data_IF_756821015782
#
_entry.id   IF_756821015782
#
_cell.length_a   1.000
_cell.length_b   1.000
_cell.length_c   1.000
_cell.angle_alpha   90.00
_cell.angle_beta   90.00
_cell.angle_gamma   90.00
#
_symmetry.space_group_name_H-M   'P 1'
#
loop_
_entity.id
_entity.type
_entity.pdbx_description
1 polymer ?
#
# COMPACT_ATOMS: atom_id res chain seq x y z
N UNK A 1 -13.29 -48.90 25.72
CA UNK A 1 -13.93 -49.22 24.69
C UNK A 1 -14.84 -47.91 24.54
N UNK A 2 -15.65 -47.76 25.83
CA UNK A 2 -16.86 -46.09 25.51
C UNK A 2 -15.89 -45.11 25.16
N UNK A 3 -14.93 -44.66 25.84
CA UNK A 3 -14.22 -43.42 25.97
C UNK A 3 -13.33 -43.36 24.40
N UNK A 4 -13.30 -44.31 23.76
CA UNK A 4 -12.49 -44.04 22.46
C UNK A 4 -13.91 -43.60 21.69
N UNK A 5 -14.77 -44.16 21.87
CA UNK A 5 -16.07 -43.75 20.54
C UNK A 5 -16.34 -42.17 21.65
N UNK A 6 -16.17 -41.65 22.30
CA UNK A 6 -16.17 -40.49 22.75
C UNK A 6 -15.43 -39.14 21.95
N UNK A 7 -13.96 -39.71 21.68
CA UNK A 7 -12.98 -39.31 21.33
C UNK A 7 -13.49 -38.90 19.90
N UNK A 8 -13.46 -40.16 19.46
CA UNK A 8 -13.80 -40.36 17.71
C UNK A 8 -14.92 -39.18 17.57
N UNK A 9 -15.99 -39.49 18.08
CA UNK A 9 -17.05 -38.49 18.47
C UNK A 9 -16.28 -36.74 18.02
N UNK A 10 -15.85 -36.42 19.10
CA UNK A 10 -15.42 -35.23 19.53
C UNK A 10 -14.66 -34.75 18.02
N UNK A 11 -13.91 -35.22 17.51
CA UNK A 11 -12.74 -35.40 16.57
C UNK A 11 -13.80 -34.91 15.44
N UNK A 12 -14.80 -35.75 15.23
CA UNK A 12 -15.85 -35.51 13.65
C UNK A 12 -16.62 -33.99 13.95
N UNK A 13 -16.71 -33.90 14.91
CA UNK A 13 -17.86 -32.76 15.36
C UNK A 13 -16.91 -31.24 14.81
N UNK A 14 -15.96 -31.32 15.52
CA UNK A 14 -14.69 -30.70 14.98
C UNK A 14 -14.45 -30.33 14.13
N UNK A 15 -14.23 -31.15 12.89
CA UNK A 15 -13.80 -31.27 11.78
C UNK A 15 -14.74 -30.53 11.35
N UNK A 16 -16.28 -30.82 11.02
CA UNK A 16 -17.27 -30.36 10.42
C UNK A 16 -17.51 -28.96 10.57
N UNK A 17 -17.34 -28.83 11.84
CA UNK A 17 -17.40 -27.16 12.72
C UNK A 17 -15.94 -26.83 11.51
N UNK A 18 -14.74 -27.10 10.97
CA UNK A 18 -13.97 -26.20 10.24
C UNK A 18 -14.17 -26.30 8.95
N UNK A 19 -14.83 -26.87 8.66
CA UNK A 19 -15.67 -27.26 7.25
C UNK A 19 -16.15 -26.28 6.35
N UNK A 20 -17.45 -25.22 7.27
CA UNK A 20 -18.29 -24.51 7.56
C UNK A 20 -17.17 -22.85 7.45
N UNK A 21 -15.93 -22.60 8.59
CA UNK A 21 -15.34 -21.84 8.05
C UNK A 21 -13.94 -21.12 7.24
N UNK A 22 -14.24 -22.01 6.24
CA UNK A 22 -13.82 -21.83 5.26
C UNK A 22 -13.93 -20.02 4.26
N UNK A 23 -13.23 -19.39 4.57
CA UNK A 23 -13.46 -17.90 4.10
C UNK A 23 -14.01 -18.00 2.73
N UNK A 24 -14.69 -17.36 2.10
CA UNK A 24 -14.67 -17.51 1.18
C UNK A 24 -14.28 -16.36 -0.17
N UNK A 25 -13.45 -16.52 -0.81
CA UNK A 25 -12.61 -15.66 -1.64
C UNK A 25 -13.79 -14.40 -2.08
N UNK A 26 -14.04 -13.38 -1.17
CA UNK A 26 -14.80 -12.10 -1.79
C UNK A 26 -14.15 -11.66 -3.12
N UNK A 27 -14.99 -11.74 -4.48
CA UNK A 27 -14.80 -11.23 -5.01
C UNK A 27 -14.72 -9.58 -5.01
N UNK A 28 -13.98 -8.75 -4.54
CA UNK A 28 -13.96 -7.73 -4.77
C UNK A 28 -13.29 -7.19 -6.38
N UNK A 29 -13.04 -7.89 -7.51
CA UNK A 29 -12.69 -7.55 -8.86
C UNK A 29 -13.77 -7.04 -9.22
N UNK A 30 -15.07 -7.24 -8.80
CA UNK A 30 -16.41 -6.86 -9.78
C UNK A 30 -16.53 -5.33 -9.66
N UNK A 31 -15.93 -4.58 -8.69
CA UNK A 31 -16.75 -3.14 -8.36
C UNK A 31 -15.26 -2.28 -8.79
N UNK A 32 -13.76 -2.75 -9.19
CA UNK A 32 -13.11 -2.32 -9.90
C UNK A 32 -13.61 -2.51 -11.62
N UNK A 33 -13.59 -3.31 -11.83
CA UNK A 33 -14.18 -3.57 -13.09
C UNK A 33 -14.99 -2.02 -13.78
N UNK A 34 -16.61 -2.21 -12.77
CA UNK A 34 -17.54 -0.79 -13.23
C UNK A 34 -16.65 0.62 -13.26
N UNK A 35 -15.39 0.70 -12.36
CA UNK A 35 -15.25 1.86 -12.49
C UNK A 35 -14.42 2.57 -13.28
N UNK A 36 -13.68 1.19 -14.09
CA UNK A 36 -12.35 1.43 -15.38
C UNK A 36 -13.24 1.17 -16.76
N UNK A 37 -14.67 1.38 -17.03
CA UNK A 37 -15.08 1.04 -17.97
C UNK A 37 -15.99 3.06 -18.00
N UNK A 38 -15.87 3.29 -17.30
CA UNK A 38 -16.99 4.78 -17.07
C UNK A 38 -16.23 5.69 -17.78
N UNK A 39 -14.62 5.76 -17.75
CA UNK A 39 -13.77 6.56 -18.32
C UNK A 39 -13.27 6.52 -19.86
N UNK A 40 -14.25 7.18 -20.59
CA UNK A 40 -14.07 7.55 -22.33
C UNK A 40 -13.46 8.77 -22.01
N UNK A 41 -12.28 9.01 -21.36
CA UNK A 41 -11.47 9.89 -21.36
C UNK A 41 -10.15 9.66 -21.95
N UNK A 42 -9.36 10.34 -23.16
CA UNK A 42 -7.89 9.90 -23.60
C UNK A 42 -7.09 9.76 -22.50
N UNK A 43 -6.45 8.93 -22.31
CA UNK A 43 -5.84 8.34 -20.66
C UNK A 43 -4.27 9.54 -21.67
N UNK A 44 -4.41 10.87 -21.00
CA UNK A 44 -2.80 11.68 -20.95
C UNK A 44 -2.38 11.19 -20.07
N UNK A 45 -1.55 10.16 -20.38
CA UNK A 45 -0.43 9.79 -19.54
C UNK A 45 0.56 11.11 -19.43
N UNK A 46 0.17 11.56 -18.27
CA UNK A 46 0.82 12.67 -17.71
C UNK A 46 2.00 11.82 -16.89
N UNK A 47 3.53 11.81 -17.86
CA UNK A 47 4.55 11.35 -17.50
C UNK A 47 4.82 11.65 -16.08
N UNK A 48 5.10 10.91 -14.81
CA UNK A 48 5.31 11.46 -13.90
C UNK A 48 6.97 12.54 -13.82
N UNK A 49 6.35 13.52 -13.16
CA UNK A 49 6.89 14.11 -12.92
C UNK A 49 8.76 14.14 -12.11
N UNK A 50 8.83 13.39 -11.01
CA UNK A 50 9.52 13.02 -10.45
C UNK A 50 9.38 11.50 -10.24
N UNK A 51 10.84 10.74 -9.70
CA UNK A 51 11.03 9.87 -9.89
C UNK A 51 12.03 9.58 -8.55
N UNK A 52 11.78 8.15 -7.53
CA UNK A 52 13.40 7.86 -6.81
C UNK A 52 14.06 7.38 -8.09
N UNK A 53 15.47 8.35 -7.66
CA UNK A 53 16.80 8.14 -8.09
C UNK A 53 17.93 7.87 -7.27
N UNK A 54 17.50 7.83 -5.95
CA UNK A 54 18.56 7.48 -5.03
C UNK A 54 19.24 8.60 -4.24
N UNK A 55 18.77 10.25 -4.67
CA UNK A 55 18.93 11.38 -3.74
C UNK A 55 18.24 11.29 -2.71
N UNK A 56 19.21 11.86 -1.80
CA UNK A 56 19.03 11.37 -0.27
C UNK A 56 18.83 13.51 0.23
N UNK A 57 19.51 14.38 0.39
CA UNK A 57 19.87 15.39 0.10
C UNK A 57 19.24 16.58 -0.63
N UNK A 58 18.77 17.75 0.15
CA UNK A 58 17.91 19.14 -0.53
C UNK A 58 19.22 19.62 -1.72
N UNK A 59 20.51 19.67 -1.26
CA UNK A 59 21.26 19.95 -2.57
C UNK A 59 21.16 18.88 -3.81
N UNK A 60 20.46 18.22 -3.70
CA UNK A 60 20.65 17.12 -4.67
C UNK A 60 19.03 17.63 -5.57
N UNK A 61 18.24 17.95 -4.73
CA UNK A 61 16.36 18.38 -5.15
C UNK A 61 16.83 19.63 -5.71
N UNK A 62 15.76 19.85 -6.55
CA UNK A 62 15.54 21.06 -8.17
C UNK A 62 14.24 21.65 -7.45
N UNK A 63 13.99 21.29 -6.78
CA UNK A 63 12.51 22.48 -6.42
C UNK A 63 12.12 21.99 -5.34
N UNK A 64 11.54 23.22 -4.35
CA UNK A 64 10.27 22.40 -3.35
C UNK A 64 9.64 20.91 -3.65
N UNK A 65 8.70 21.09 -4.91
CA UNK A 65 7.62 20.28 -4.92
C UNK A 65 8.47 18.92 -5.40
N UNK A 66 9.55 19.07 -6.31
CA UNK A 66 10.24 17.71 -6.00
C UNK A 66 10.98 17.07 -4.72
N UNK A 67 11.56 17.89 -3.74
CA UNK A 67 11.73 17.84 -2.44
C UNK A 67 10.32 16.77 -1.10
N UNK A 68 9.56 17.90 -1.60
CA UNK A 68 8.05 16.97 -1.12
C UNK A 68 7.66 15.64 -1.82
N UNK A 69 7.86 15.47 -2.90
CA UNK A 69 7.74 14.20 -3.75
C UNK A 69 8.71 13.26 -2.77
N UNK A 70 10.22 13.65 -2.76
CA UNK A 70 10.78 12.74 -2.48
C UNK A 70 10.42 12.22 -0.85
N UNK A 71 10.06 13.55 0.21
CA UNK A 71 9.91 13.08 1.59
C UNK A 71 9.01 12.13 1.59
N UNK A 72 7.57 12.28 0.92
CA UNK A 72 6.35 11.06 0.65
C UNK A 72 6.53 9.87 0.28
N UNK A 73 7.40 10.10 -1.13
CA UNK A 73 7.28 8.77 -1.79
C UNK A 73 8.81 7.87 -2.00
N UNK A 74 9.37 8.22 -1.25
CA UNK A 74 11.15 8.01 -1.60
C UNK A 74 11.43 7.68 -0.34
N UNK A 75 12.04 6.30 -0.39
CA UNK A 75 12.38 5.84 0.95
C UNK A 75 14.03 6.58 1.21
N UNK A 76 14.48 6.48 2.94
CA UNK A 76 15.74 6.97 3.57
C UNK A 76 15.86 8.45 3.18
N UNK A 77 14.87 9.63 2.31
CA UNK A 77 15.92 10.55 2.28
C UNK A 77 16.02 11.10 3.67
N UNK A 78 16.86 12.34 3.68
CA UNK A 78 17.25 13.18 4.83
C UNK A 78 17.07 14.67 4.37
N UNK A 79 15.52 14.59 3.94
CA UNK A 79 15.27 16.20 3.69
C UNK A 79 14.61 17.48 4.49
N UNK A 80 13.58 16.18 5.64
CA UNK A 80 13.33 16.74 6.93
C UNK A 80 13.83 16.87 8.33
N UNK A 81 14.64 17.81 8.31
CA UNK A 81 15.54 17.90 9.47
C UNK A 81 14.88 18.01 11.07
N UNK A 82 13.81 18.76 10.82
CA UNK A 82 12.84 18.73 12.10
C UNK A 82 11.79 17.96 12.61
N UNK A 83 11.66 16.68 11.30
CA UNK A 83 10.14 16.38 11.06
C UNK A 83 8.78 17.24 11.32
N UNK A 84 8.64 18.20 10.70
CA UNK A 84 7.73 18.99 10.41
C UNK A 84 6.88 18.90 9.17
N UNK A 85 7.55 17.73 8.54
CA UNK A 85 6.73 17.70 7.33
C UNK A 85 7.07 18.27 5.80
N UNK A 86 7.96 19.55 6.24
CA UNK A 86 8.53 20.64 5.40
C UNK A 86 9.66 20.10 4.79
N UNK A 87 10.17 20.12 3.57
CA UNK A 87 11.81 19.44 3.30
C UNK A 87 12.09 20.93 3.06
N UNK A 88 14.06 20.29 3.23
CA UNK A 88 14.58 21.47 2.83
C UNK A 88 14.25 23.22 3.02
N UNK A 89 13.42 23.35 4.01
CA UNK A 89 13.54 25.12 4.87
C UNK A 89 14.32 25.69 4.87
N UNK A 90 16.15 25.16 5.09
CA UNK A 90 16.75 25.80 5.08
C UNK A 90 17.85 25.86 3.87
N UNK A 91 16.80 25.46 2.78
CA UNK A 91 17.74 25.62 1.29
C UNK A 91 17.29 26.42 0.71
N UNK A 92 18.27 28.08 0.64
CA UNK A 92 18.30 29.18 -0.02
C UNK A 92 17.49 29.73 -1.57
N UNK A 93 17.54 28.47 -1.94
CA UNK A 93 17.25 27.75 -3.37
C UNK A 93 15.57 27.91 -3.70
N UNK A 94 14.98 27.82 -2.59
CA UNK A 94 13.66 27.41 -2.67
C UNK A 94 12.45 27.84 -1.81
#
# INVERSE_FOLDING_TARGET
>A
MKKIILIAALILAVWNYFEEQKPTPENRSGLLSYFVQSVQGTVVQKKPEFQCDGRLYCPQMKSRAEAEFFLEFCPGTYLDDNNNGIPCENDPRF
#
